data_IF_214750069256
#
_entry.id   IF_214750069256
#
_cell.length_a   1.000
_cell.length_b   1.000
_cell.length_c   1.000
_cell.angle_alpha   90.00
_cell.angle_beta   90.00
_cell.angle_gamma   90.00
#
_symmetry.space_group_name_H-M   'P 1'
#
loop_
_entity.id
_entity.type
_entity.pdbx_description
1 polymer ?
#
# COMPACT_ATOMS: atom_id res chain seq x y z
N UNK A 1 -0.25 24.98 -65.50
CA UNK A 1 0.47 24.64 -64.91
C UNK A 1 -0.15 24.11 -63.60
N UNK A 2 -0.04 23.21 -63.18
CA UNK A 2 -0.87 22.63 -61.65
C UNK A 2 -1.09 23.55 -60.66
N UNK A 3 -2.46 23.60 -59.98
CA UNK A 3 -2.49 24.32 -58.76
C UNK A 3 -1.64 23.53 -57.50
N UNK A 4 -0.73 23.92 -57.58
CA UNK A 4 0.00 23.89 -56.23
C UNK A 4 -0.17 24.55 -54.49
N UNK A 5 -1.99 25.11 -55.07
CA UNK A 5 -2.56 25.59 -53.47
C UNK A 5 -3.88 24.64 -52.93
N UNK A 6 -3.63 24.03 -51.81
CA UNK A 6 -4.68 23.19 -51.10
C UNK A 6 -5.07 21.53 -51.44
N UNK A 7 -3.97 20.87 -50.80
CA UNK A 7 -4.18 19.67 -50.10
C UNK A 7 -3.96 19.97 -48.48
N UNK A 8 -4.18 20.98 -48.09
CA UNK A 8 -3.83 21.37 -46.59
C UNK A 8 -4.86 21.96 -45.52
N UNK A 9 -5.64 22.90 -46.53
CA UNK A 9 -6.57 23.88 -46.21
C UNK A 9 -8.04 23.35 -45.16
N UNK A 10 -8.05 22.05 -44.88
CA UNK A 10 -9.02 21.18 -45.23
C UNK A 10 -8.56 20.26 -43.87
N UNK A 11 -7.37 20.37 -42.80
CA UNK A 11 -6.89 19.31 -41.67
C UNK A 11 -7.53 20.13 -40.48
N UNK A 12 -8.10 20.97 -39.91
CA UNK A 12 -8.02 22.39 -38.61
C UNK A 12 -9.46 22.13 -38.99
N UNK A 13 -10.28 21.59 -38.34
CA UNK A 13 -11.26 21.53 -37.37
C UNK A 13 -12.27 20.56 -36.94
N UNK A 14 -11.09 20.16 -35.80
CA UNK A 14 -11.84 18.63 -35.06
C UNK A 14 -12.33 20.24 -34.16
N UNK A 15 -13.94 19.66 -34.12
CA UNK A 15 -15.22 20.47 -33.06
C UNK A 15 -14.18 20.35 -31.68
N UNK A 16 -14.54 21.59 -30.40
CA UNK A 16 -13.72 21.66 -29.34
C UNK A 16 -14.08 20.32 -28.82
N UNK A 17 -15.09 19.73 -28.70
CA UNK A 17 -15.33 18.67 -28.24
C UNK A 17 -14.90 17.39 -28.91
N UNK A 18 -14.49 16.96 -29.84
CA UNK A 18 -13.88 15.80 -30.71
C UNK A 18 -12.57 16.07 -30.47
N UNK A 19 -11.61 17.29 -29.98
CA UNK A 19 -10.96 17.63 -29.18
C UNK A 19 -10.53 17.21 -27.63
N UNK A 20 -11.40 17.57 -27.11
CA UNK A 20 -11.44 16.96 -25.93
C UNK A 20 -11.36 15.55 -25.65
N UNK A 21 -12.26 14.68 -26.33
CA UNK A 21 -12.53 13.51 -26.07
C UNK A 21 -11.01 12.57 -26.64
N UNK A 22 -11.03 12.93 -28.00
CA UNK A 22 -9.32 12.76 -28.28
C UNK A 22 -8.52 12.22 -27.28
N UNK A 23 -7.97 14.30 -26.91
CA UNK A 23 -7.37 14.01 -26.09
C UNK A 23 -7.39 13.30 -24.90
N UNK A 24 -8.86 12.96 -23.67
CA UNK A 24 -8.45 11.69 -23.29
C UNK A 24 -8.37 10.82 -23.68
N UNK A 25 -8.80 10.24 -24.73
CA UNK A 25 -8.61 8.64 -25.01
C UNK A 25 -7.43 8.88 -25.43
N UNK A 26 -6.47 9.49 -25.83
CA UNK A 26 -5.20 9.57 -26.00
C UNK A 26 -4.85 9.14 -24.96
N UNK A 27 -4.53 10.54 -23.92
CA UNK A 27 -3.75 10.03 -22.77
C UNK A 27 -4.45 8.93 -22.02
N UNK A 28 -5.66 8.39 -21.95
CA UNK A 28 -5.65 6.83 -21.45
C UNK A 28 -5.18 5.64 -22.60
N UNK A 29 -4.76 6.20 -23.35
CA UNK A 29 -4.46 5.00 -24.10
C UNK A 29 -2.54 4.83 -23.94
N UNK A 30 -2.18 5.96 -23.49
CA UNK A 30 -0.75 6.30 -23.04
C UNK A 30 -0.78 5.28 -21.83
N UNK A 31 -1.51 5.25 -21.05
CA UNK A 31 -1.76 4.79 -19.80
C UNK A 31 -1.40 3.14 -19.90
N UNK A 32 -1.87 2.73 -20.62
CA UNK A 32 -2.06 1.20 -20.70
C UNK A 32 -0.89 0.26 -20.59
N UNK A 33 0.19 0.56 -20.73
CA UNK A 33 1.56 -0.17 -20.93
C UNK A 33 1.80 0.04 -19.36
N UNK A 34 1.89 1.17 -18.68
CA UNK A 34 2.01 1.18 -17.07
C UNK A 34 0.56 0.47 -16.04
N UNK A 35 -0.33 0.71 -16.77
CA UNK A 35 -1.53 0.06 -15.75
C UNK A 35 -1.35 -1.35 -16.22
N UNK A 36 -0.86 -2.15 -17.13
CA UNK A 36 -0.17 -3.42 -17.02
C UNK A 36 0.98 -3.65 -16.85
N UNK A 37 1.63 -3.13 -16.50
CA UNK A 37 2.59 -3.40 -15.60
C UNK A 37 2.64 -2.87 -14.21
N UNK A 38 2.25 -2.43 -13.75
CA UNK A 38 1.36 -2.33 -12.35
C UNK A 38 0.64 -2.61 -11.78
N UNK A 39 -0.53 -3.33 -12.94
CA UNK A 39 -1.39 -4.71 -12.46
C UNK A 39 -0.97 -5.95 -12.45
N UNK A 40 0.52 -6.29 -12.52
CA UNK A 40 1.23 -7.48 -12.23
C UNK A 40 1.96 -6.98 -11.11
N UNK A 41 1.97 -5.77 -10.35
CA UNK A 41 2.43 -5.61 -8.65
C UNK A 41 1.90 -6.63 -8.09
N UNK A 42 2.40 -7.06 -6.82
CA UNK A 42 1.30 -7.43 -5.94
C UNK A 42 2.07 -6.83 -4.37
N UNK A 43 2.97 -6.35 -4.64
CA UNK A 43 3.25 -5.55 -3.08
C UNK A 43 3.89 -4.00 -3.51
N UNK A 44 4.24 -3.23 -3.05
CA UNK A 44 4.47 -2.00 -3.05
C UNK A 44 4.99 -1.58 -1.60
N UNK A 45 6.22 -0.67 -1.16
CA UNK A 45 6.85 -0.66 -0.58
C UNK A 45 5.95 0.39 0.71
N UNK A 46 5.91 -0.07 1.80
CA UNK A 46 4.57 0.70 2.52
C UNK A 46 5.49 2.09 3.43
N UNK A 47 6.88 1.94 3.53
CA UNK A 47 8.04 3.11 4.11
C UNK A 47 8.24 3.98 3.05
N UNK A 48 7.55 3.48 1.67
CA UNK A 48 7.14 4.81 0.93
C UNK A 48 6.53 5.81 0.81
N UNK A 49 5.17 5.70 2.04
CA UNK A 49 4.15 6.10 2.23
C UNK A 49 4.04 6.64 4.19
N UNK A 50 4.87 5.64 4.80
CA UNK A 50 4.90 5.75 5.93
C UNK A 50 6.37 5.28 6.71
N UNK A 51 7.01 7.04 6.86
CA UNK A 51 8.72 7.06 7.10
C UNK A 51 9.12 6.32 8.13
N UNK A 52 9.62 5.41 8.42
CA UNK A 52 10.32 4.31 9.20
C UNK A 52 9.41 3.53 10.44
N UNK A 53 8.21 2.86 9.07
CA UNK A 53 6.91 2.33 9.61
C UNK A 53 7.57 0.83 10.40
N UNK A 54 8.91 0.45 10.37
CA UNK A 54 9.27 -1.00 10.17
C UNK A 54 10.22 -0.79 11.37
N UNK A 55 10.82 0.47 11.94
CA UNK A 55 11.19 0.60 13.12
C UNK A 55 11.34 -0.20 14.06
N UNK A 56 9.94 -0.57 14.43
CA UNK A 56 9.49 -1.13 15.68
C UNK A 56 9.90 -2.69 15.64
N UNK A 57 9.89 -2.86 14.29
CA UNK A 57 10.28 -4.61 14.09
C UNK A 57 11.72 -4.72 14.59
N UNK A 58 12.16 -4.75 15.86
CA UNK A 58 13.50 -4.57 16.24
C UNK A 58 13.89 -6.35 16.19
N UNK A 59 15.26 -6.76 16.43
CA UNK A 59 15.71 -8.24 16.46
C UNK A 59 14.68 -9.03 17.32
N UNK A 60 14.68 -8.02 18.77
CA UNK A 60 13.83 -8.99 19.97
C UNK A 60 12.58 -9.23 19.94
N UNK A 61 11.97 -7.83 18.96
CA UNK A 61 10.96 -7.97 18.64
C UNK A 61 10.01 -9.31 17.70
N UNK A 62 11.07 -9.39 16.64
CA UNK A 62 10.51 -9.98 15.75
C UNK A 62 11.18 -12.13 16.21
N UNK A 63 12.15 -12.33 17.41
CA UNK A 63 11.91 -13.29 17.80
C UNK A 63 11.17 -13.51 19.03
N UNK A 64 10.63 -12.52 19.68
CA UNK A 64 9.38 -12.85 20.20
C UNK A 64 7.74 -13.08 19.31
N UNK A 65 7.65 -12.71 18.58
CA UNK A 65 6.65 -13.05 17.60
C UNK A 65 6.66 -14.35 16.74
N UNK A 66 8.23 -14.51 17.26
CA UNK A 66 8.58 -16.40 15.75
C UNK A 66 8.22 -17.07 17.02
N UNK A 67 7.90 -16.98 18.16
CA UNK A 67 8.11 -18.29 19.14
C UNK A 67 6.45 -18.06 19.92
N UNK A 68 5.92 -16.60 19.61
CA UNK A 68 4.56 -16.63 20.53
C UNK A 68 3.65 -15.89 19.82
N UNK A 69 3.45 -15.81 18.56
CA UNK A 69 2.94 -15.91 17.79
C UNK A 69 2.46 -16.66 16.13
N UNK A 70 1.18 -16.69 16.45
CA UNK A 70 0.42 -17.77 15.30
C UNK A 70 -0.93 -16.65 14.31
N UNK A 71 -0.93 -16.88 13.39
CA UNK A 71 -2.23 -16.62 12.42
C UNK A 71 -3.12 -17.63 12.25
N UNK A 72 -4.08 -18.05 12.75
CA UNK A 72 -5.04 -19.05 12.95
C UNK A 72 -6.43 -18.68 11.70
N UNK A 73 -7.27 -18.61 11.10
CA UNK A 73 -8.41 -18.52 10.25
C UNK A 73 -8.36 -16.57 10.06
N UNK A 74 -7.06 -16.14 9.76
CA UNK A 74 -7.04 -14.68 9.76
C UNK A 74 -6.94 -14.02 11.10
N UNK A 75 -6.58 -14.79 12.12
CA UNK A 75 -6.54 -14.22 13.61
C UNK A 75 -5.51 -14.18 14.55
N UNK A 76 -4.65 -13.41 14.69
CA UNK A 76 -3.67 -13.42 15.87
C UNK A 76 -4.12 -14.07 17.38
N UNK A 77 -3.12 -15.20 17.32
CA UNK A 77 -3.19 -15.96 18.56
C UNK A 77 -2.30 -15.59 19.33
N UNK A 78 -1.45 -15.00 19.85
CA UNK A 78 -0.50 -14.24 20.79
C UNK A 78 -0.27 -15.03 22.52
N UNK A 79 0.75 -16.09 22.61
CA UNK A 79 1.38 -16.62 23.88
C UNK A 79 1.84 -16.04 24.98
N UNK A 80 2.67 -14.54 24.47
CA UNK A 80 4.30 -14.22 24.78
C UNK A 80 3.40 -13.22 26.16
N UNK A 81 4.48 -12.75 26.52
CA UNK A 81 4.32 -11.71 27.63
C UNK A 81 4.72 -10.05 27.42
N UNK A 82 5.21 -9.44 26.32
CA UNK A 82 5.65 -8.56 25.39
C UNK A 82 4.93 -7.97 25.41
N UNK A 83 3.89 -7.66 25.65
CA UNK A 83 2.49 -7.71 24.56
C UNK A 83 2.20 -5.83 24.58
N UNK A 84 2.94 -5.14 25.27
CA UNK A 84 2.65 -3.75 26.00
C UNK A 84 3.91 -2.46 25.68
N UNK A 85 4.71 -3.16 24.29
CA UNK A 85 5.66 -1.78 24.15
C UNK A 85 5.40 -0.62 23.42
N UNK A 86 6.02 0.30 23.68
CA UNK A 86 5.37 1.96 22.89
C UNK A 86 5.61 1.97 22.13
N UNK A 87 6.03 1.46 21.24
CA UNK A 87 6.46 1.33 20.06
C UNK A 87 5.37 -0.10 18.94
N UNK A 88 5.31 -0.78 19.86
CA UNK A 88 4.33 -2.00 19.16
C UNK A 88 3.89 -2.97 20.14
N UNK A 89 2.74 -3.28 20.51
CA UNK A 89 1.59 -3.52 21.04
C UNK A 89 0.78 -4.77 19.88
N UNK A 90 0.51 -5.75 20.83
CA UNK A 90 -0.07 -7.37 20.19
C UNK A 90 -1.08 -7.59 20.89
N UNK A 91 -1.45 -8.31 20.41
CA UNK A 91 -3.23 -8.44 20.79
C UNK A 91 -4.28 -7.27 21.17
N UNK A 92 -5.63 -7.90 21.67
CA UNK A 92 -6.43 -7.10 21.84
C UNK A 92 -6.15 -6.05 22.72
N UNK A 93 -6.12 -4.51 21.90
CA UNK A 93 -6.03 -3.30 22.89
C UNK A 93 -7.22 -2.78 23.69
N UNK A 94 -6.89 -2.66 25.04
CA UNK A 94 -8.49 -1.95 25.79
C UNK A 94 -8.39 -0.60 25.67
N UNK A 95 -7.08 0.01 25.27
CA UNK A 95 -7.36 1.92 24.88
C UNK A 95 -7.67 2.18 23.71
N UNK A 96 -8.66 2.89 24.03
CA UNK A 96 -8.89 3.68 22.49
C UNK A 96 -8.00 4.68 22.38
N UNK A 97 -6.99 5.34 23.05
CA UNK A 97 -5.95 5.99 22.71
C UNK A 97 -4.61 6.16 21.86
N UNK A 98 -4.82 7.24 21.01
CA UNK A 98 -3.64 6.57 19.99
C UNK A 98 -2.44 7.56 20.27
N UNK A 99 -1.47 6.65 20.19
CA UNK A 99 0.26 6.98 20.67
C UNK A 99 0.38 8.22 19.81
N UNK A 100 1.15 9.29 20.35
CA UNK A 100 1.47 10.43 19.41
C UNK A 100 2.96 9.94 18.64
N UNK A 101 3.64 8.99 19.34
CA UNK A 101 4.55 8.32 18.22
C UNK A 101 4.08 7.19 17.19
N UNK A 102 4.54 6.93 16.31
CA UNK A 102 4.83 5.71 15.52
C UNK A 102 4.28 4.57 16.50
N UNK A 103 3.42 3.80 16.30
CA UNK A 103 3.08 2.16 16.80
C UNK A 103 2.35 1.57 15.54
N UNK A 104 3.10 0.30 15.58
CA UNK A 104 2.38 -0.94 15.22
C UNK A 104 1.47 -1.93 16.48
N UNK A 105 0.25 -1.66 16.00
CA UNK A 105 -0.54 -2.50 16.75
C UNK A 105 -1.25 -4.18 16.08
N UNK A 106 -0.07 -5.00 16.56
CA UNK A 106 -1.02 -6.65 16.23
C UNK A 106 -2.29 -6.84 16.77
N UNK A 107 -3.31 -6.07 16.51
CA UNK A 107 -4.82 -6.56 17.21
C UNK A 107 -5.23 -7.81 16.64
N UNK A 108 -6.26 -8.36 17.24
CA UNK A 108 -6.90 -9.77 16.49
C UNK A 108 -7.49 -10.27 15.18
N UNK A 109 -7.39 -9.31 14.42
CA UNK A 109 -7.85 -9.52 13.16
C UNK A 109 -6.58 -8.64 12.08
N UNK A 110 -6.18 -7.40 12.72
CA UNK A 110 -5.49 -6.36 11.76
C UNK A 110 -4.35 -5.77 12.37
N UNK A 111 -3.42 -5.53 11.98
CA UNK A 111 -2.03 -4.72 12.03
C UNK A 111 -3.25 -3.17 11.85
N UNK A 112 -2.87 -2.28 12.69
CA UNK A 112 -3.08 -0.70 13.16
C UNK A 112 -1.68 -0.05 13.03
N UNK A 113 -1.95 0.69 12.46
CA UNK A 113 -0.81 1.55 12.37
C UNK A 113 -0.90 3.02 12.53
N UNK A 114 -0.37 3.81 13.57
CA UNK A 114 -0.49 4.80 14.21
C UNK A 114 0.08 5.75 14.50
N UNK A 115 0.29 6.96 14.53
CA UNK A 115 1.05 7.70 14.67
C UNK A 115 0.08 9.44 14.64
N UNK A 116 1.41 10.04 15.50
CA UNK A 116 0.63 11.72 15.34
C UNK A 116 -0.90 11.87 16.07
N UNK A 117 -1.42 10.90 17.52
CA UNK A 117 -2.46 10.36 17.50
C UNK A 117 -3.89 10.23 16.72
N UNK A 118 -3.25 9.82 15.46
CA UNK A 118 -4.08 9.48 14.44
C UNK A 118 -3.71 7.70 13.79
N UNK A 119 -4.69 7.35 13.62
CA UNK A 119 -4.90 6.23 12.85
C UNK A 119 -4.27 5.85 11.25
N UNK A 120 -3.51 5.65 11.07
CA UNK A 120 -2.61 5.68 9.21
C UNK A 120 -3.52 4.94 8.78
N UNK A 121 -3.52 3.59 9.14
CA UNK A 121 -4.16 2.35 8.16
C UNK A 121 -4.19 1.25 9.00
N UNK A 122 -5.27 0.69 8.45
CA UNK A 122 -5.46 -0.67 8.79
C UNK A 122 -5.15 -1.42 7.95
N UNK A 123 -4.45 -3.42 8.41
CA UNK A 123 -4.23 -3.92 7.19
C UNK A 123 -4.76 -5.24 7.68
N UNK A 124 -5.68 -5.83 7.36
CA UNK A 124 -6.15 -7.17 7.88
C UNK A 124 -5.22 -8.15 7.56
N UNK A 125 -5.30 -9.46 7.70
CA UNK A 125 -4.02 -10.69 7.23
C UNK A 125 -4.44 -11.63 6.71
N UNK A 126 -4.06 -10.82 5.73
CA UNK A 126 -4.38 -12.25 4.68
C UNK A 126 -2.69 -12.79 3.98
N UNK A 127 -1.65 -11.87 3.80
CA UNK A 127 -0.65 -12.40 3.59
C UNK A 127 0.37 -12.24 4.83
N UNK A 128 0.33 -11.72 5.50
CA UNK A 128 0.59 -11.88 6.70
C UNK A 128 0.09 -13.32 7.52
N UNK A 129 1.16 -13.99 7.63
CA UNK A 129 1.08 -15.37 7.98
C UNK A 129 1.70 -15.95 9.18
N UNK A 130 1.39 -17.12 9.86
CA UNK A 130 2.72 -17.31 10.89
C UNK A 130 4.07 -17.73 10.49
N UNK A 131 3.95 -18.32 9.18
CA UNK A 131 5.44 -18.24 8.02
C UNK A 131 5.85 -16.67 8.53
N UNK A 132 5.22 -15.60 8.59
CA UNK A 132 6.24 -14.22 8.15
C UNK A 132 6.50 -13.71 9.33
N UNK A 133 6.33 -14.10 10.56
CA UNK A 133 6.85 -13.90 11.57
C UNK A 133 8.40 -14.54 12.09
N UNK A 134 8.75 -15.21 10.90
CA UNK A 134 10.04 -16.30 11.38
C UNK A 134 11.06 -15.29 10.89
N UNK A 135 10.89 -13.93 9.97
CA UNK A 135 11.74 -13.03 9.66
C UNK A 135 11.55 -11.58 9.67
N UNK A 136 12.38 -10.60 10.12
CA UNK A 136 11.96 -9.20 9.68
C UNK A 136 11.66 -9.30 7.85
N UNK A 137 12.40 -10.15 7.17
CA UNK A 137 12.27 -9.14 5.58
C UNK A 137 10.75 -9.86 5.27
N UNK A 138 10.36 -10.95 5.69
CA UNK A 138 9.37 -11.76 5.41
C UNK A 138 8.00 -11.22 5.89
N UNK A 139 7.95 -10.28 7.19
CA UNK A 139 7.27 -9.64 7.80
C UNK A 139 6.56 -8.79 6.98
N UNK A 140 8.03 -7.75 6.66
CA UNK A 140 7.47 -6.73 6.31
C UNK A 140 7.17 -6.36 4.60
N UNK A 141 7.59 -7.66 4.06
CA UNK A 141 7.34 -7.93 3.03
C UNK A 141 5.95 -8.21 2.70
N UNK A 142 5.14 -9.60 3.84
CA UNK A 142 4.57 -9.47 4.32
C UNK A 142 3.10 -8.35 4.72
N UNK A 143 3.63 -7.45 4.84
CA UNK A 143 2.95 -6.27 5.80
C UNK A 143 2.50 -5.62 4.72
N UNK A 144 3.66 -5.13 3.77
CA UNK A 144 3.79 -3.94 2.16
C UNK A 144 2.72 -4.97 1.47
N UNK A 145 2.80 -6.43 1.55
CA UNK A 145 1.63 -7.01 0.12
C UNK A 145 0.20 -6.64 1.05
N UNK A 146 -0.15 -7.34 1.79
CA UNK A 146 -1.37 -7.02 2.33
C UNK A 146 -1.89 -5.72 2.41
N UNK A 147 -1.07 -4.49 2.87
CA UNK A 147 -1.75 -3.06 2.32
C UNK A 147 -2.06 -2.47 1.04
N UNK A 148 -0.73 -3.04 0.21
CA UNK A 148 -1.12 -2.37 -1.23
C UNK A 148 -2.14 -3.04 -1.84
N UNK A 149 -2.64 -4.69 -1.57
CA UNK A 149 -3.78 -5.27 -2.02
C UNK A 149 -5.15 -4.51 -1.44
N UNK A 150 -4.84 -4.16 0.04
CA UNK A 150 -6.15 -3.12 -0.10
C UNK A 150 -6.69 -1.84 -0.35
N UNK A 151 -5.19 -1.11 -0.58
CA UNK A 151 -4.83 -0.02 -0.88
C UNK A 151 -4.98 0.41 -2.41
N UNK A 152 -4.87 -0.85 -3.63
CA UNK A 152 -4.36 -0.92 -4.90
C UNK A 152 -4.41 0.18 -5.59
N UNK A 153 -5.93 0.45 -6.19
CA UNK A 153 -6.61 1.50 -6.99
C UNK A 153 -5.94 2.70 -6.30
N UNK A 154 -5.67 3.21 -5.42
CA UNK A 154 -5.27 4.25 -4.75
C UNK A 154 -3.78 4.85 -5.29
N UNK A 155 -3.07 3.34 -4.63
CA UNK A 155 -1.61 3.36 -5.06
C UNK A 155 -1.38 3.40 -6.69
N UNK A 156 -2.17 2.30 -7.53
CA UNK A 156 -2.03 2.53 -8.28
C UNK A 156 -2.37 3.41 -9.33
N UNK A 157 -2.92 4.54 -9.07
CA UNK A 157 -3.02 6.07 -9.45
C UNK A 157 -2.42 6.82 -8.90
N UNK A 158 -1.75 6.87 -7.78
CA UNK A 158 -0.36 7.56 -7.61
C UNK A 158 0.93 7.06 -8.40
N UNK A 159 0.98 5.76 -8.49
CA UNK A 159 2.39 5.50 -9.84
C UNK A 159 1.80 5.84 -11.10
N UNK A 160 0.72 5.85 -11.16
CA UNK A 160 0.76 6.28 -12.30
C UNK A 160 0.83 7.89 -12.89
N UNK A 161 0.50 8.76 -11.84
CA UNK A 161 0.43 10.02 -11.74
C UNK A 161 1.85 10.47 -11.41
N UNK A 162 2.66 9.75 -10.51
CA UNK A 162 3.93 10.33 -9.66
C UNK A 162 5.40 9.38 -11.28
N UNK A 163 4.81 9.05 -11.43
CA UNK A 163 5.53 8.68 -12.89
C UNK A 163 5.63 9.59 -14.43
N UNK A 164 5.10 10.71 -13.70
CA UNK A 164 4.70 11.58 -14.85
C UNK A 164 5.45 12.94 -14.82
#
# INVERSE_FOLDING_TARGET
MWGFRKPLSKRFGLNWFQLLFTSIFLISLSMVPIAIQNSSQETYPLNTFIDNVYTPLTDEAIMDLSENAQIVDGKLNYSGTKNQQPSLLIGPSQSKELPKDLQLHFDTEELVISKESKELTRIRYHAIQTESFQSKEDLTQAISKDWYQQNRVYISLFLVLGAS
#
